data_IF_944947903819
#
_entry.id   IF_944947903819
#
_cell.length_a   1.000
_cell.length_b   1.000
_cell.length_c   1.000
_cell.angle_alpha   90.00
_cell.angle_beta   90.00
_cell.angle_gamma   90.00
#
_symmetry.space_group_name_H-M   'P 1'
#
loop_
_entity.id
_entity.type
_entity.pdbx_description
1 polymer ?
#
# COMPACT_ATOMS: atom_id res chain seq x y z
N UNK A 1 31.05 57.17 -4.04
CA UNK A 1 29.76 57.55 -4.02
C UNK A 1 29.46 56.43 -3.65
N UNK A 2 28.99 56.09 -1.86
CA UNK A 2 27.75 54.56 -1.73
C UNK A 2 28.05 53.20 -2.27
N UNK A 3 27.16 52.64 -1.47
CA UNK A 3 28.04 51.65 -0.61
C UNK A 3 27.43 50.02 -0.20
N UNK A 4 27.16 49.42 0.89
CA UNK A 4 26.79 48.06 0.48
C UNK A 4 27.38 46.68 0.44
N UNK A 5 28.27 46.21 1.29
CA UNK A 5 27.74 45.53 2.93
C UNK A 5 27.21 44.58 2.70
N UNK A 6 27.46 43.43 3.06
CA UNK A 6 27.56 42.02 3.05
C UNK A 6 27.87 41.63 4.61
N UNK A 7 27.47 41.62 5.64
CA UNK A 7 27.97 40.84 6.73
C UNK A 7 28.40 39.20 6.53
N UNK A 8 29.34 38.74 7.52
CA UNK A 8 29.83 37.58 7.53
C UNK A 8 28.95 36.97 8.31
N UNK A 9 28.41 35.31 7.89
CA UNK A 9 27.41 34.64 8.62
C UNK A 9 28.67 33.62 8.84
N UNK A 10 28.70 33.10 10.60
CA UNK A 10 29.39 32.13 11.32
C UNK A 10 28.60 30.89 10.57
N UNK A 11 29.30 30.26 10.26
CA UNK A 11 30.09 28.02 10.21
C UNK A 11 29.17 27.74 11.52
N UNK A 12 27.90 27.04 12.07
CA UNK A 12 27.74 26.81 13.10
C UNK A 12 26.94 25.00 12.33
N UNK A 13 28.08 24.26 12.91
CA UNK A 13 27.97 22.65 12.82
C UNK A 13 26.50 22.55 14.00
N UNK A 14 25.93 21.78 12.96
CA UNK A 14 24.71 21.24 14.63
C UNK A 14 23.94 19.53 13.53
N UNK A 15 24.49 18.58 14.46
CA UNK A 15 24.36 17.18 14.32
C UNK A 15 23.10 16.70 14.09
N UNK A 16 22.90 15.85 13.31
CA UNK A 16 21.68 15.23 13.41
C UNK A 16 20.74 13.94 14.14
N UNK A 17 19.51 14.35 14.42
CA UNK A 17 19.42 13.02 16.42
C UNK A 17 19.79 12.05 15.98
N UNK A 18 20.45 11.24 16.72
CA UNK A 18 20.55 10.12 16.94
C UNK A 18 19.09 9.35 17.47
N UNK A 19 17.76 9.15 16.42
CA UNK A 19 17.03 7.49 17.62
C UNK A 19 17.85 6.95 18.14
N UNK A 20 17.10 6.77 19.28
CA UNK A 20 17.83 5.32 19.89
C UNK A 20 16.33 4.87 20.07
N UNK A 21 16.31 3.25 19.64
CA UNK A 21 15.57 2.43 19.91
C UNK A 21 15.43 1.62 21.33
N UNK A 22 14.38 2.24 21.87
CA UNK A 22 13.68 1.66 23.39
C UNK A 22 13.46 0.05 22.85
N UNK A 23 14.20 -1.14 23.35
CA UNK A 23 14.57 -2.00 23.71
C UNK A 23 13.15 -2.16 24.89
N UNK A 24 12.36 -3.01 25.24
CA UNK A 24 11.76 -3.71 26.09
C UNK A 24 12.22 -4.27 27.05
N UNK A 25 12.74 -4.40 28.49
CA UNK A 25 13.46 -5.32 29.16
C UNK A 25 12.73 -6.29 29.30
N UNK A 26 13.16 -7.62 29.13
CA UNK A 26 12.69 -9.21 29.47
C UNK A 26 12.68 -9.46 30.58
N UNK A 27 11.64 -9.77 30.95
CA UNK A 27 11.48 -10.38 32.06
C UNK A 27 11.92 -11.53 33.09
N UNK A 28 12.26 -11.54 34.26
CA UNK A 28 13.57 -11.93 35.46
C UNK A 28 12.49 -13.21 35.46
N UNK A 29 13.05 -14.02 35.76
CA UNK A 29 12.52 -15.41 36.81
C UNK A 29 12.90 -15.39 37.70
N UNK A 30 11.84 -15.37 38.90
CA UNK A 30 12.94 -16.22 39.91
C UNK A 30 11.49 -16.90 40.94
N UNK A 31 12.22 -17.92 41.64
CA UNK A 31 11.79 -18.69 42.12
C UNK A 31 12.11 -18.74 43.64
N UNK A 32 11.13 -19.31 44.33
CA UNK A 32 11.70 -19.36 46.43
C UNK A 32 10.73 -18.26 47.48
N UNK A 33 10.05 -19.41 48.10
CA UNK A 33 9.41 -20.47 49.00
C UNK A 33 9.60 -19.78 50.51
N UNK A 34 8.59 -20.44 50.83
CA UNK A 34 8.44 -20.93 52.53
C UNK A 34 8.84 -19.92 53.46
N UNK A 35 7.66 -19.77 54.81
CA UNK A 35 7.71 -20.68 55.68
C UNK A 35 5.80 -20.03 55.93
N UNK A 36 5.23 -20.94 56.31
CA UNK A 36 4.67 -21.87 57.15
C UNK A 36 3.74 -21.60 58.66
N UNK A 37 2.50 -21.48 58.68
CA UNK A 37 2.01 -21.83 60.11
C UNK A 37 0.67 -22.96 59.74
N UNK A 38 1.21 -23.80 60.06
CA UNK A 38 -0.04 -24.69 60.80
C UNK A 38 -1.08 -24.07 61.59
N UNK A 39 -2.01 -24.83 61.08
CA UNK A 39 -3.26 -25.58 62.06
C UNK A 39 -3.84 -26.67 61.42
N UNK A 40 -3.31 -27.74 62.59
CA UNK A 40 -4.44 -29.68 62.52
C UNK A 40 -5.88 -29.44 62.43
N UNK A 41 -6.07 -30.51 61.47
CA UNK A 41 -6.99 -31.63 61.91
C UNK A 41 -8.18 -32.03 62.34
N UNK A 42 -9.17 -33.13 62.20
CA UNK A 42 -9.35 -34.21 60.98
C UNK A 42 -10.25 -34.13 60.81
N UNK A 43 -10.58 -35.04 59.79
CA UNK A 43 -11.52 -36.28 59.71
C UNK A 43 -11.17 -37.29 58.40
N UNK A 44 -11.31 -38.44 58.53
CA UNK A 44 -10.78 -39.65 57.97
C UNK A 44 -11.75 -40.39 57.61
N UNK A 45 -12.26 -40.52 56.76
CA UNK A 45 -12.56 -41.91 56.02
C UNK A 45 -13.49 -41.91 55.17
N UNK A 46 -13.05 -43.13 53.99
CA UNK A 46 -13.85 -44.33 52.85
C UNK A 46 -15.06 -43.98 52.02
N UNK A 47 -15.09 -43.71 50.86
CA UNK A 47 -15.33 -45.00 50.27
C UNK A 47 -16.89 -45.02 49.80
N UNK A 48 -17.36 -45.12 48.90
CA UNK A 48 -18.81 -45.81 48.10
C UNK A 48 -19.01 -45.10 46.88
N UNK A 49 -19.08 -46.08 46.07
CA UNK A 49 -19.47 -46.23 44.61
C UNK A 49 -20.78 -45.97 44.97
N UNK A 50 -21.39 -45.10 44.37
CA UNK A 50 -22.84 -44.80 43.86
C UNK A 50 -22.59 -43.18 42.65
N UNK A 51 -22.93 -43.78 41.72
CA UNK A 51 -24.18 -43.81 40.50
C UNK A 51 -24.21 -42.10 40.38
N UNK A 52 -23.30 -41.75 39.52
CA UNK A 52 -24.12 -42.15 37.71
C UNK A 52 -25.25 -41.80 37.35
N UNK A 53 -26.58 -41.20 38.47
CA UNK A 53 -27.74 -40.71 38.53
C UNK A 53 -27.95 -39.53 38.86
N UNK A 54 -27.32 -38.73 38.53
CA UNK A 54 -27.67 -37.12 38.54
C UNK A 54 -27.28 -36.14 37.32
N UNK A 55 -26.32 -36.51 36.61
CA UNK A 55 -25.74 -35.91 35.35
C UNK A 55 -26.83 -36.04 34.16
N UNK A 56 -27.88 -36.95 34.54
CA UNK A 56 -28.67 -37.13 32.99
C UNK A 56 -30.38 -36.65 33.15
N UNK A 57 -30.24 -35.81 34.35
CA UNK A 57 -31.83 -35.18 34.69
C UNK A 57 -31.86 -33.43 34.50
N UNK A 58 -30.63 -33.25 34.37
CA UNK A 58 -30.20 -31.56 33.82
C UNK A 58 -30.05 -31.50 32.18
N UNK A 59 -30.39 -32.36 31.32
CA UNK A 59 -29.84 -32.04 29.85
C UNK A 59 -31.66 -31.91 28.98
N UNK A 60 -32.65 -32.34 29.71
CA UNK A 60 -33.82 -32.21 29.61
C UNK A 60 -35.02 -30.90 29.34
N UNK A 61 -34.36 -30.37 29.87
CA UNK A 61 -35.47 -29.14 29.71
C UNK A 61 -34.99 -27.44 29.34
N UNK A 62 -34.38 -27.95 27.69
CA UNK A 62 -33.40 -26.62 27.05
C UNK A 62 -33.86 -26.59 25.80
N UNK A 63 -35.32 -27.12 25.36
CA UNK A 63 -35.76 -27.55 23.74
C UNK A 63 -37.21 -26.64 23.91
N UNK A 64 -37.77 -25.50 24.37
CA UNK A 64 -38.80 -25.15 24.26
C UNK A 64 -38.89 -22.92 24.79
N UNK A 65 -37.94 -22.82 24.12
CA UNK A 65 -37.56 -21.30 23.95
C UNK A 65 -37.80 -21.40 22.20
N UNK A 66 -38.70 -21.82 21.42
CA UNK A 66 -38.45 -21.55 20.15
C UNK A 66 -39.07 -19.87 19.62
N UNK A 67 -37.92 -19.26 19.51
CA UNK A 67 -38.72 -17.95 18.85
C UNK A 67 -38.60 -18.37 17.12
N UNK A 68 -39.94 -18.46 17.04
CA UNK A 68 -40.84 -18.30 15.74
C UNK A 68 -39.48 -16.81 14.89
N UNK A 69 -38.45 -16.53 14.56
CA UNK A 69 -38.32 -16.39 13.74
C UNK A 69 -38.61 -16.86 12.32
N UNK A 70 -39.09 -16.14 11.36
CA UNK A 70 -39.98 -17.31 10.09
C UNK A 70 -38.42 -16.64 9.26
N UNK A 71 -37.50 -17.85 9.19
CA UNK A 71 -36.14 -17.61 8.15
C UNK A 71 -36.36 -17.81 6.65
N UNK A 72 -37.59 -17.41 6.34
CA UNK A 72 -38.01 -16.36 4.57
C UNK A 72 -36.62 -14.88 4.94
N UNK A 73 -35.36 -15.42 4.87
CA UNK A 73 -34.40 -14.17 5.05
C UNK A 73 -34.58 -13.97 3.64
N UNK A 74 -35.20 -13.40 2.71
CA UNK A 74 -35.07 -12.58 1.58
C UNK A 74 -35.07 -11.28 2.70
N UNK A 75 -33.83 -11.07 2.87
CA UNK A 75 -33.30 -9.44 3.93
C UNK A 75 -33.82 -8.60 2.60
N UNK A 76 -34.74 -8.02 3.43
CA UNK A 76 -34.97 -6.49 2.55
C UNK A 76 -34.36 -5.99 1.46
N UNK A 77 -34.40 -6.23 -0.09
CA UNK A 77 -33.24 -5.99 -0.45
C UNK A 77 -33.14 -4.37 -0.74
N UNK A 78 -31.83 -4.02 -0.49
CA UNK A 78 -31.75 -2.12 0.09
C UNK A 78 -32.93 -1.44 -0.96
N UNK A 79 -33.54 -0.67 -0.40
CA UNK A 79 -34.26 0.44 -1.81
C UNK A 79 -33.36 0.98 -2.60
N UNK A 80 -32.15 1.54 -2.28
CA UNK A 80 -30.83 2.02 -2.54
C UNK A 80 -30.52 0.99 -3.98
N UNK A 81 -30.25 0.81 -4.99
CA UNK A 81 -29.31 0.61 -6.56
C UNK A 81 -28.27 1.11 -6.89
N UNK A 82 -27.39 -0.01 -6.07
CA UNK A 82 -25.80 1.12 -6.53
C UNK A 82 -25.43 0.68 -7.96
N UNK A 83 -25.51 1.36 -8.98
CA UNK A 83 -24.95 1.67 -10.19
C UNK A 83 -24.31 2.92 -10.51
N UNK A 84 -22.92 2.46 -10.36
CA UNK A 84 -21.86 3.63 -10.31
C UNK A 84 -20.76 3.29 -11.60
N UNK A 85 -20.32 4.03 -12.34
CA UNK A 85 -19.91 3.91 -13.36
C UNK A 85 -18.50 4.41 -13.03
N UNK A 86 -17.12 3.50 -13.95
CA UNK A 86 -15.76 3.95 -13.87
C UNK A 86 -15.28 3.41 -15.02
N UNK A 87 -14.39 4.33 -15.43
CA UNK A 87 -13.54 3.76 -16.74
C UNK A 87 -12.33 3.13 -17.26
N UNK A 88 -11.96 3.42 -15.38
CA UNK A 88 -10.26 2.45 -15.27
C UNK A 88 -10.78 2.04 -13.59
N UNK A 89 -9.80 1.19 -13.84
CA UNK A 89 -9.39 0.46 -12.59
C UNK A 89 -8.26 0.40 -11.64
N UNK A 90 -7.19 0.40 -13.04
CA UNK A 90 -5.89 0.28 -13.03
C UNK A 90 -5.24 1.85 -13.24
N UNK A 91 -3.96 2.27 -12.87
CA UNK A 91 -2.54 3.22 -13.18
C UNK A 91 -1.59 2.89 -12.93
N UNK A 92 -0.53 3.86 -13.05
CA UNK A 92 1.13 3.66 -12.83
C UNK A 92 1.31 5.13 -12.53
N UNK A 93 1.98 5.01 -11.22
CA UNK A 93 1.99 6.09 -10.67
C UNK A 93 3.75 6.15 -11.21
N UNK A 94 3.96 7.49 -11.98
CA UNK A 94 5.50 7.65 -12.10
C UNK A 94 5.96 8.76 -11.49
N UNK A 95 7.26 8.50 -10.66
CA UNK A 95 8.14 9.05 -10.18
C UNK A 95 9.39 9.18 -10.67
N UNK A 96 10.35 10.62 -10.88
CA UNK A 96 11.50 10.75 -11.52
C UNK A 96 12.53 11.43 -10.28
N UNK A 97 13.71 10.14 -9.98
CA UNK A 97 14.54 10.85 -9.26
C UNK A 97 15.92 11.16 -9.86
N UNK A 98 17.14 12.15 -9.20
CA UNK A 98 17.82 12.79 -9.63
C UNK A 98 18.86 12.32 -8.52
N UNK A 99 20.33 12.30 -8.67
CA UNK A 99 20.91 12.70 -7.98
C UNK A 99 20.67 12.03 -6.25
N UNK A 100 19.42 11.37 -5.98
CA UNK A 100 19.50 10.81 -4.77
C UNK A 100 18.13 12.21 -4.45
N UNK A 101 17.86 13.08 -5.34
CA UNK A 101 16.85 14.08 -5.07
C UNK A 101 15.31 13.70 -6.25
N UNK A 102 14.09 13.57 -5.66
CA UNK A 102 12.95 13.39 -5.93
C UNK A 102 12.72 14.47 -7.20
N UNK A 103 12.35 14.66 -8.06
CA UNK A 103 12.55 15.80 -8.94
C UNK A 103 10.59 16.04 -9.29
N UNK A 104 10.25 14.65 -9.46
CA UNK A 104 8.76 14.86 -9.80
C UNK A 104 8.18 13.53 -9.44
N UNK A 105 7.12 13.72 -9.33
CA UNK A 105 5.53 12.26 -8.68
C UNK A 105 4.28 12.50 -9.39
N UNK A 106 3.87 11.73 -10.51
CA UNK A 106 2.36 12.08 -11.16
C UNK A 106 1.30 10.79 -10.62
N UNK A 107 0.29 11.25 -9.91
CA UNK A 107 -0.54 10.28 -9.24
C UNK A 107 -1.71 10.08 -10.45
N UNK A 108 -2.04 8.63 -9.67
CA UNK A 108 -3.44 8.01 -10.64
C UNK A 108 -4.38 8.79 -9.99
N UNK A 109 -5.45 9.63 -11.27
CA UNK A 109 -6.83 9.72 -10.93
C UNK A 109 -7.81 9.05 -11.80
N UNK A 110 -8.29 8.54 -10.74
CA UNK A 110 -9.48 7.82 -10.81
C UNK A 110 -11.23 7.95 -10.69
N UNK A 111 -11.89 8.16 -11.67
CA UNK A 111 -13.26 8.66 -11.05
C UNK A 111 -14.41 7.98 -11.41
N UNK A 112 -15.37 8.33 -10.58
CA UNK A 112 -16.32 7.36 -10.27
C UNK A 112 -17.94 8.43 -10.13
N UNK A 113 -18.98 7.64 -11.34
CA UNK A 113 -20.00 8.49 -11.45
C UNK A 113 -21.27 8.07 -11.07
N UNK A 114 -21.74 8.07 -9.88
CA UNK A 114 -22.78 8.13 -9.05
C UNK A 114 -24.08 8.41 -9.69
N UNK A 115 -24.27 8.92 -10.87
CA UNK A 115 -25.43 9.53 -11.62
C UNK A 115 -26.59 8.92 -11.84
N UNK A 116 -26.28 7.18 -11.64
CA UNK A 116 -27.66 6.73 -11.54
C UNK A 116 -27.58 5.03 -10.69
N UNK A 117 -27.00 6.14 -9.53
CA UNK A 117 -27.74 5.65 -7.99
C UNK A 117 -29.16 6.12 -8.36
N UNK A 118 -30.25 5.47 -7.58
CA UNK A 118 -31.38 5.86 -7.15
C UNK A 118 -31.58 4.71 -6.25
N UNK A 119 -32.49 5.22 -5.35
CA UNK A 119 -33.35 4.58 -4.08
C UNK A 119 -35.31 4.76 -5.04
N UNK A 120 -35.42 3.84 -4.11
CA UNK A 120 -37.12 3.31 -3.80
C UNK A 120 -37.79 4.18 -2.52
N UNK A 121 -36.73 4.12 -2.03
CA UNK A 121 -37.21 5.11 -0.57
C UNK A 121 -37.12 6.75 -0.33
N UNK A 122 -36.79 7.32 -1.92
CA UNK A 122 -36.65 9.01 -1.57
C UNK A 122 -35.34 8.98 -2.55
N UNK A 123 -35.10 10.40 -2.47
CA UNK A 123 -33.53 10.51 -3.12
C UNK A 123 -32.68 10.52 -2.36
N UNK A 124 -31.65 10.23 -3.15
CA UNK A 124 -30.07 10.23 -3.08
C UNK A 124 -29.67 11.48 -1.90
N UNK A 125 -28.86 11.60 -1.06
CA UNK A 125 -28.28 12.78 0.01
C UNK A 125 -27.27 12.62 0.10
N UNK A 126 -26.49 11.74 -0.07
CA UNK A 126 -24.97 11.65 0.14
C UNK A 126 -24.49 10.88 -0.73
N UNK A 127 -23.32 10.82 -0.62
CA UNK A 127 -22.17 9.75 -1.94
C UNK A 127 -21.02 10.18 -0.91
N UNK A 128 -20.69 8.62 -0.74
CA UNK A 128 -19.33 8.64 -0.16
C UNK A 128 -18.35 7.89 -1.18
N UNK A 129 -16.86 8.25 -1.28
CA UNK A 129 -15.95 7.06 -1.81
C UNK A 129 -14.85 7.22 -0.53
N UNK A 130 -14.60 5.75 -0.48
CA UNK A 130 -13.59 5.56 0.50
C UNK A 130 -12.80 5.25 -0.10
N UNK A 131 -11.48 5.55 -0.51
CA UNK A 131 -10.30 5.14 -1.13
C UNK A 131 -9.32 3.77 -1.20
N UNK A 132 -9.48 3.57 0.44
CA UNK A 132 -9.14 2.36 0.80
C UNK A 132 -7.67 2.42 1.18
N UNK A 133 -6.96 3.68 0.52
CA UNK A 133 -5.46 3.70 0.90
C UNK A 133 -5.26 4.30 2.06
N UNK A 134 -5.88 3.98 2.97
CA UNK A 134 -5.48 4.12 4.70
C UNK A 134 -6.13 2.82 5.98
N UNK A 135 -5.71 2.84 6.64
CA UNK A 135 -6.83 2.03 7.43
C UNK A 135 -7.86 2.45 8.49
N UNK A 136 -8.50 3.58 8.16
CA UNK A 136 -9.68 4.07 8.67
C UNK A 136 -10.45 4.54 8.24
N UNK A 137 -10.29 4.95 6.95
CA UNK A 137 -11.28 5.98 6.17
C UNK A 137 -11.10 7.29 5.81
N UNK A 138 -9.86 7.86 6.48
CA UNK A 138 -9.47 8.96 6.97
C UNK A 138 -9.88 10.24 5.43
N UNK A 139 -9.13 9.16 4.49
CA UNK A 139 -9.39 9.79 3.11
C UNK A 139 -10.70 10.05 2.37
N UNK A 140 -11.51 9.44 3.06
CA UNK A 140 -13.03 9.09 2.64
C UNK A 140 -13.48 10.48 2.00
N UNK A 141 -13.88 10.53 1.10
CA UNK A 141 -14.42 11.97 0.59
C UNK A 141 -16.18 11.70 0.88
N UNK A 142 -16.77 12.71 1.46
CA UNK A 142 -18.67 12.72 1.25
C UNK A 142 -19.22 14.02 0.78
N UNK A 143 -19.90 13.69 0.21
CA UNK A 143 -20.42 14.86 -0.80
C UNK A 143 -21.97 14.95 -0.92
N UNK A 144 -22.15 15.94 -1.52
CA UNK A 144 -23.84 15.99 -1.19
C UNK A 144 -24.26 15.53 -2.85
N UNK A 145 -24.83 14.27 -2.69
CA UNK A 145 -25.71 14.40 -4.16
C UNK A 145 -26.64 15.21 -4.86
N UNK A 146 -27.07 15.98 -4.62
CA UNK A 146 -27.75 17.04 -5.26
C UNK A 146 -26.80 18.33 -6.06
N UNK A 147 -25.32 18.22 -5.42
CA UNK A 147 -24.14 19.30 -6.37
C UNK A 147 -23.43 18.68 -6.61
N UNK A 148 -23.08 17.25 -6.70
CA UNK A 148 -22.29 16.64 -7.69
C UNK A 148 -22.58 14.83 -7.55
N UNK A 149 -22.41 14.34 -8.67
CA UNK A 149 -22.75 13.10 -8.83
C UNK A 149 -21.39 12.12 -9.10
N UNK A 150 -20.45 12.88 -9.31
CA UNK A 150 -19.09 12.40 -9.70
C UNK A 150 -18.28 12.57 -8.55
N UNK A 151 -17.65 11.12 -7.88
CA UNK A 151 -16.15 11.62 -7.09
C UNK A 151 -14.74 11.40 -7.78
N UNK A 152 -13.72 12.73 -7.80
CA UNK A 152 -12.78 11.64 -8.61
C UNK A 152 -11.89 11.71 -7.13
N UNK A 153 -10.87 10.98 -7.47
CA UNK A 153 -9.63 10.58 -6.69
C UNK A 153 -8.02 10.41 -6.78
N UNK A 154 -7.21 11.14 -6.51
CA UNK A 154 -5.76 10.38 -6.95
C UNK A 154 -4.80 9.84 -5.97
N UNK A 155 -4.67 8.92 -6.46
CA UNK A 155 -3.75 7.69 -5.96
C UNK A 155 -2.20 8.66 -5.98
N UNK A 156 -1.41 8.36 -4.73
CA UNK A 156 0.10 9.25 -4.26
C UNK A 156 0.46 7.57 -4.21
N UNK A 157 -0.02 6.73 -3.72
CA UNK A 157 0.54 5.27 -3.16
C UNK A 157 0.27 4.10 -4.14
N UNK A 158 1.18 3.28 -3.86
CA UNK A 158 0.53 2.07 -5.32
C UNK A 158 0.46 0.88 -4.06
N UNK A 159 -0.19 -0.01 -4.42
CA UNK A 159 -1.22 -0.80 -3.91
C UNK A 159 -2.45 -1.52 -4.81
N UNK A 160 -2.57 -2.84 -4.39
CA UNK A 160 -4.05 -3.05 -4.54
C UNK A 160 -5.67 -3.16 -3.28
N UNK A 161 -5.90 -1.58 -3.83
CA UNK A 161 -6.93 -1.23 -2.85
C UNK A 161 -8.21 -1.31 -2.96
N UNK A 162 -9.20 -1.49 -1.71
CA UNK A 162 -9.90 -2.17 -1.97
C UNK A 162 -11.35 -0.86 -1.59
N UNK A 163 -11.70 -0.10 -3.04
CA UNK A 163 -12.35 0.74 -3.08
C UNK A 163 -14.17 0.63 -2.67
N UNK A 164 -14.42 1.92 -1.55
CA UNK A 164 -15.87 1.26 -0.92
C UNK A 164 -16.73 2.51 -1.52
N UNK A 165 -17.62 2.34 -2.12
CA UNK A 165 -18.43 3.60 -2.80
C UNK A 165 -19.89 3.50 -2.27
N UNK A 166 -20.45 4.39 -1.65
CA UNK A 166 -21.18 4.03 -0.65
C UNK A 166 -22.74 5.25 -0.85
N UNK A 167 -23.79 4.97 -0.81
CA UNK A 167 -24.95 6.25 -0.91
C UNK A 167 -25.60 5.74 -0.04
N UNK A 168 -26.54 7.15 0.91
CA UNK A 168 -27.14 7.15 1.39
C UNK A 168 -28.56 7.94 1.04
N UNK A 169 -29.67 7.54 1.48
CA UNK A 169 -30.76 8.41 1.01
C UNK A 169 -31.73 9.23 2.18
N UNK A 170 -32.92 9.81 1.74
CA UNK A 170 -33.72 10.62 2.52
C UNK A 170 -34.09 10.11 3.43
N UNK A 171 -34.46 9.01 3.77
CA UNK A 171 -35.20 7.64 4.64
C UNK A 171 -33.78 7.20 5.29
N UNK A 172 -32.95 7.61 5.22
CA UNK A 172 -31.65 7.12 6.11
C UNK A 172 -31.12 5.50 5.56
N UNK A 173 -31.81 5.02 4.48
CA UNK A 173 -30.83 3.66 4.30
C UNK A 173 -30.00 4.28 3.60
N UNK A 174 -28.59 3.06 3.50
CA UNK A 174 -27.44 3.17 3.31
C UNK A 174 -27.26 1.66 2.04
N UNK A 175 -26.68 2.19 0.87
CA UNK A 175 -25.92 1.16 0.49
C UNK A 175 -24.27 1.14 -0.26
N UNK A 176 -23.81 0.02 -0.17
CA UNK A 176 -22.37 0.23 -0.65
C UNK A 176 -21.98 -0.77 -1.72
N UNK A 177 -21.51 -0.64 -2.60
CA UNK A 177 -20.38 -1.71 -3.50
C UNK A 177 -18.93 -1.40 -3.10
N UNK A 178 -17.90 -2.63 -3.69
CA UNK A 178 -16.70 -2.41 -3.25
C UNK A 178 -16.21 -2.79 -4.60
N UNK A 179 -14.79 -1.70 -5.18
CA UNK A 179 -14.25 -1.83 -6.50
C UNK A 179 -12.53 -1.89 -5.89
N UNK A 180 -12.09 -2.86 -6.39
CA UNK A 180 -10.84 -3.38 -6.47
C UNK A 180 -9.55 -2.36 -7.35
N UNK A 181 -8.88 -1.57 -6.59
CA UNK A 181 -8.53 -1.08 -7.83
C UNK A 181 -6.84 -1.39 -7.81
N UNK A 182 -5.97 -1.47 -8.44
CA UNK A 182 -4.52 -1.51 -8.99
C UNK A 182 -3.90 -0.25 -9.39
N UNK A 183 -2.89 0.23 -8.02
CA UNK A 183 -1.95 0.90 -8.85
C UNK A 183 -0.46 0.89 -8.24
N UNK A 184 0.22 0.64 -9.71
CA UNK A 184 1.58 0.43 -9.81
C UNK A 184 2.60 1.92 -9.69
N UNK A 185 3.32 1.46 -9.37
CA UNK A 185 4.59 2.35 -9.63
C UNK A 185 6.02 2.59 -10.48
N UNK A 186 6.43 2.78 -11.47
CA UNK A 186 7.36 3.48 -11.86
C UNK A 186 8.38 4.18 -10.94
N UNK A 187 9.51 4.31 -11.16
CA UNK A 187 10.47 5.03 -10.71
C UNK A 187 11.74 4.90 -11.92
N UNK A 188 11.65 6.57 -12.69
CA UNK A 188 13.00 6.51 -13.66
C UNK A 188 13.96 7.34 -12.60
N UNK A 189 14.70 6.63 -12.47
CA UNK A 189 16.06 7.02 -11.54
C UNK A 189 17.28 7.03 -12.15
N UNK A 190 17.98 8.47 -12.04
CA UNK A 190 19.89 8.88 -12.23
C UNK A 190 20.29 9.15 -11.24
N UNK A 191 21.38 8.87 -11.69
CA UNK A 191 22.41 9.09 -11.29
C UNK A 191 24.06 9.73 -12.09
N UNK A 192 23.89 10.81 -12.16
CA UNK A 192 25.01 11.18 -13.06
C UNK A 192 26.31 11.37 -12.89
N UNK A 193 27.58 11.17 -13.97
CA UNK A 193 29.03 11.66 -13.43
C UNK A 193 29.44 11.53 -12.04
N UNK A 194 29.44 10.05 -11.74
CA UNK A 194 29.29 9.43 -10.50
C UNK A 194 30.75 8.41 -10.20
N UNK A 195 31.39 8.25 -9.11
CA UNK A 195 32.11 7.33 -9.29
C UNK A 195 31.86 6.29 -7.56
N UNK A 196 30.95 7.00 -7.28
CA UNK A 196 30.60 6.45 -5.83
C UNK A 196 28.62 6.60 -6.15
N UNK A 197 28.27 5.58 -7.16
CA UNK A 197 26.77 5.13 -6.84
C UNK A 197 25.57 5.33 -5.84
N UNK A 198 25.12 5.95 -5.58
CA UNK A 198 24.03 6.25 -4.94
C UNK A 198 23.27 4.71 -4.76
N UNK A 199 22.96 4.46 -3.90
CA UNK A 199 21.51 3.31 -3.39
C UNK A 199 20.28 3.62 -4.27
N UNK A 200 19.52 3.06 -5.18
CA UNK A 200 18.35 3.39 -5.55
C UNK A 200 17.57 2.79 -4.49
N UNK A 201 16.57 3.22 -3.74
CA UNK A 201 15.52 2.53 -2.73
C UNK A 201 14.50 2.23 -3.69
N UNK A 202 13.77 1.34 -3.83
CA UNK A 202 12.71 0.39 -4.12
C UNK A 202 11.96 0.34 -2.78
N UNK A 203 10.60 1.30 -2.70
CA UNK A 203 9.86 1.24 -1.55
C UNK A 203 8.37 -0.08 -1.78
N UNK A 204 8.28 -1.57 -1.35
CA UNK A 204 7.61 -2.37 -1.86
C UNK A 204 6.39 -2.50 -1.08
N UNK A 205 6.64 -1.38 0.42
CA UNK A 205 5.08 -1.91 1.07
C UNK A 205 3.87 -0.71 0.96
N UNK A 206 2.83 -1.24 0.72
CA UNK A 206 1.72 -0.53 -0.22
C UNK A 206 1.17 0.46 1.60
N UNK A 207 0.66 1.35 1.28
CA UNK A 207 0.08 2.20 2.28
C UNK A 207 -1.54 1.63 2.38
N UNK A 208 -1.68 0.35 2.65
CA UNK A 208 -2.62 -0.20 3.03
C UNK A 208 -2.61 -1.41 3.89
N UNK A 209 -3.67 -2.01 3.93
CA UNK A 209 -3.51 -3.68 4.58
C UNK A 209 -3.54 -4.50 3.52
N UNK A 210 -3.04 -4.35 2.64
CA UNK A 210 -2.85 -5.05 0.99
C UNK A 210 -1.65 -6.33 0.52
N UNK A 211 -2.49 -7.09 -0.10
CA UNK A 211 -1.12 -7.35 -0.65
C UNK A 211 0.80 -7.03 -1.24
N UNK A 212 1.43 -7.96 -1.22
CA UNK A 212 2.65 -7.19 -1.67
C UNK A 212 2.64 -7.12 -2.81
N UNK A 213 3.77 -6.36 -3.75
CA UNK A 213 3.45 -6.93 -4.99
C UNK A 213 4.20 -8.10 -5.55
N UNK A 214 3.28 -7.98 -6.92
CA UNK A 214 3.79 -9.68 -7.61
C UNK A 214 4.95 -9.70 -7.54
N UNK A 215 5.82 -8.79 -8.54
CA UNK A 215 6.78 -8.27 -8.90
C UNK A 215 7.78 -6.96 -8.82
N UNK A 216 9.12 -7.05 -8.98
CA UNK A 216 9.47 -5.75 -9.26
C UNK A 216 10.48 -5.89 -10.66
N UNK A 217 10.47 -5.33 -11.89
CA UNK A 217 10.67 -5.18 -13.06
C UNK A 217 11.94 -3.73 -13.05
N UNK A 218 12.99 -4.70 -13.47
CA UNK A 218 14.41 -3.96 -13.65
C UNK A 218 14.54 -3.62 -15.34
N UNK A 219 14.89 -2.24 -15.54
CA UNK A 219 15.70 -2.22 -16.27
C UNK A 219 17.06 -0.75 -16.39
N UNK A 220 17.81 -1.51 -16.50
CA UNK A 220 19.42 -0.13 -15.97
C UNK A 220 20.09 -0.15 -16.99
N UNK A 221 20.23 0.46 -17.18
CA UNK A 221 21.48 0.93 -17.91
C UNK A 221 22.71 1.94 -17.66
N UNK A 222 24.12 1.41 -17.33
CA UNK A 222 25.00 2.03 -17.44
C UNK A 222 26.01 2.56 -18.47
N UNK A 223 26.23 3.71 -18.11
CA UNK A 223 26.66 4.30 -19.71
C UNK A 223 28.23 5.01 -18.99
N UNK A 224 29.46 4.53 -19.36
CA UNK A 224 30.88 4.96 -19.12
C UNK A 224 31.31 6.02 -20.55
N UNK A 225 31.04 7.58 -19.71
CA UNK A 225 31.05 8.75 -20.52
C UNK A 225 32.37 8.92 -21.47
N UNK A 226 32.85 8.99 -22.48
CA UNK A 226 33.69 9.45 -23.28
C UNK A 226 34.48 10.76 -22.47
N UNK A 227 35.34 10.49 -21.53
CA UNK A 227 35.96 11.65 -20.66
C UNK A 227 37.71 11.91 -21.34
N UNK A 228 38.38 12.93 -21.22
CA UNK A 228 39.55 12.98 -21.94
C UNK A 228 40.78 12.39 -20.88
N UNK A 229 40.47 11.83 -19.73
CA UNK A 229 41.06 11.59 -18.96
C UNK A 229 40.93 10.84 -17.79
N UNK A 230 39.54 9.74 -18.51
CA UNK A 230 39.05 8.68 -17.91
C UNK A 230 40.18 7.06 -18.00
N UNK A 231 39.64 6.17 -17.40
CA UNK A 231 40.37 4.69 -17.86
C UNK A 231 39.39 4.40 -18.74
N UNK A 232 40.13 3.71 -19.71
CA UNK A 232 39.43 2.79 -21.13
C UNK A 232 38.19 1.83 -20.32
N UNK A 233 37.98 1.59 -19.44
CA UNK A 233 36.96 0.47 -19.03
C UNK A 233 37.30 0.56 -17.29
N UNK A 234 35.60 0.35 -17.23
CA UNK A 234 35.37 0.04 -15.99
C UNK A 234 34.63 -1.22 -15.97
N UNK A 235 34.81 -1.92 -14.74
CA UNK A 235 34.04 -3.28 -14.66
C UNK A 235 32.82 -2.98 -13.17
N UNK A 236 31.55 -3.05 -13.58
CA UNK A 236 30.61 -3.02 -12.78
C UNK A 236 29.57 -4.13 -12.62
N UNK A 237 29.11 -4.21 -11.19
CA UNK A 237 28.16 -5.19 -10.72
C UNK A 237 27.25 -4.54 -10.27
N UNK A 238 25.74 -4.88 -10.77
CA UNK A 238 24.34 -5.02 -9.82
C UNK A 238 23.88 -5.89 -9.27
N UNK A 239 23.41 -4.74 -7.96
CA UNK A 239 23.07 -5.82 -6.90
C UNK A 239 21.65 -5.46 -6.13
N UNK A 240 20.34 -6.33 -6.64
CA UNK A 240 19.38 -6.14 -6.08
C UNK A 240 19.12 -6.52 -4.15
N UNK A 241 18.81 -5.94 -3.88
CA UNK A 241 18.93 -6.67 -2.13
C UNK A 241 17.68 -6.21 -1.90
N UNK A 242 17.10 -7.25 -0.78
CA UNK A 242 15.26 -7.22 -0.32
C UNK A 242 15.85 -6.47 1.06
N UNK A 243 14.70 -6.37 1.81
CA UNK A 243 14.02 -5.61 3.07
C UNK A 243 15.40 -6.16 3.90
N UNK A 244 15.57 -7.13 4.08
CA UNK A 244 16.44 -7.23 5.20
C UNK A 244 18.11 -7.81 4.78
N UNK A 245 18.44 -7.33 3.70
CA UNK A 245 19.69 -6.82 2.57
C UNK A 245 20.11 -8.27 2.52
N UNK A 246 19.62 -9.16 2.31
CA UNK A 246 20.24 -10.51 1.32
C UNK A 246 20.13 -10.13 -0.15
N UNK A 247 20.95 -10.86 -0.65
CA UNK A 247 20.84 -10.36 -2.50
C UNK A 247 20.15 -11.23 -3.20
N UNK A 248 19.67 -10.70 -3.81
CA UNK A 248 18.22 -11.41 -4.27
C UNK A 248 19.02 -11.72 -5.62
N UNK A 249 19.68 -11.00 -6.64
CA UNK A 249 19.91 -10.76 -7.78
C UNK A 249 21.46 -9.71 -8.10
N UNK A 250 22.45 -10.71 -9.14
CA UNK A 250 23.52 -9.53 -9.18
C UNK A 250 23.88 -9.71 -10.30
N UNK A 251 24.41 -9.04 -11.32
CA UNK A 251 24.80 -9.15 -12.65
C UNK A 251 26.35 -8.45 -12.71
N UNK A 252 27.30 -8.53 -13.50
CA UNK A 252 28.20 -8.07 -13.79
C UNK A 252 28.82 -8.02 -15.19
N UNK A 253 29.75 -6.61 -15.77
CA UNK A 253 29.81 -6.29 -16.47
C UNK A 253 31.05 -5.26 -17.13
N UNK A 254 31.71 -5.37 -18.11
CA UNK A 254 32.50 -4.63 -18.64
C UNK A 254 32.47 -3.49 -19.26
N UNK A 255 32.44 -2.23 -19.07
CA UNK A 255 31.65 -1.22 -20.12
C UNK A 255 32.83 -0.56 -20.33
N UNK A 256 33.44 -0.40 -21.64
CA UNK A 256 34.54 0.57 -22.20
C UNK A 256 34.54 2.12 -22.22
N UNK A 257 35.05 2.75 -22.82
CA UNK A 257 35.10 4.27 -22.90
C UNK A 257 33.95 4.35 -24.40
N UNK A 258 32.95 5.59 -23.27
CA UNK A 258 31.85 5.86 -24.78
C UNK A 258 30.86 4.87 -25.09
N UNK A 259 31.34 3.78 -24.08
CA UNK A 259 30.14 2.12 -24.50
C UNK A 259 29.05 2.34 -23.09
N UNK A 260 27.94 1.62 -23.36
CA UNK A 260 27.04 1.46 -22.08
C UNK A 260 26.86 0.00 -22.27
N UNK A 261 26.34 -0.58 -20.78
CA UNK A 261 26.03 -1.92 -20.88
C UNK A 261 24.87 -2.01 -19.90
N UNK A 262 23.79 -3.17 -20.56
CA UNK A 262 22.67 -3.26 -19.82
C UNK A 262 21.92 -3.94 -19.07
N UNK A 263 21.16 -3.87 -18.19
CA UNK A 263 20.54 -5.15 -17.10
C UNK A 263 18.73 -5.67 -17.00
N UNK A 264 18.48 -6.25 -17.64
CA UNK A 264 17.52 -6.46 -16.98
C UNK A 264 16.75 -7.38 -16.77
N UNK A 265 15.84 -7.41 -15.57
CA UNK A 265 15.71 -8.87 -14.15
C UNK A 265 14.20 -8.38 -14.14
N UNK A 266 13.85 -9.58 -13.95
CA UNK A 266 12.05 -9.60 -12.92
C UNK A 266 12.21 -10.51 -11.94
N UNK A 267 12.29 -9.63 -10.72
CA UNK A 267 12.31 -10.58 -9.27
C UNK A 267 10.84 -10.31 -9.07
N UNK A 268 10.20 -11.70 -8.51
CA UNK A 268 9.39 -12.46 -8.20
C UNK A 268 9.27 -12.64 -6.31
N UNK A 269 7.67 -13.15 -5.77
CA UNK A 269 8.23 -12.99 -4.60
C UNK A 269 8.62 -12.03 -3.26
N UNK A 270 7.72 -10.96 -3.87
CA UNK A 270 8.47 -9.55 -3.36
C UNK A 270 8.33 -9.38 -1.92
N UNK A 271 9.09 -9.30 -0.68
CA UNK A 271 8.71 -8.85 0.40
C UNK A 271 8.58 -7.11 0.91
N UNK A 272 7.29 -7.20 1.79
CA UNK A 272 7.40 -5.63 1.86
C UNK A 272 8.21 -4.90 2.77
N UNK A 273 8.75 -4.08 2.12
CA UNK A 273 10.04 -2.75 2.68
C UNK A 273 10.98 -2.15 1.63
N UNK A 274 11.74 -1.73 2.14
CA UNK A 274 12.76 -1.27 0.92
C UNK A 274 13.40 -2.00 0.81
N UNK A 275 13.20 -2.43 -0.83
CA UNK A 275 14.18 -3.00 -1.56
C UNK A 275 15.01 -1.76 -2.20
N UNK A 276 17.09 -2.67 -2.38
CA UNK A 276 18.05 -1.52 -2.73
C UNK A 276 18.26 -2.28 -3.83
N UNK A 277 18.18 -1.73 -5.15
CA UNK A 277 19.26 -1.40 -6.58
C UNK A 277 20.93 -0.72 -6.13
N UNK A 278 21.76 -1.46 -5.94
CA UNK A 278 23.05 -0.86 -5.70
C UNK A 278 23.93 -1.34 -6.90
N UNK A 279 24.95 -0.69 -7.01
CA UNK A 279 26.09 -0.56 -8.48
C UNK A 279 26.98 -0.69 -7.66
N UNK A 280 28.18 -1.37 -7.50
CA UNK A 280 29.40 -1.17 -7.63
C UNK A 280 30.46 -1.03 -8.67
N UNK A 281 31.06 -0.75 -8.62
CA UNK A 281 32.61 -0.34 -9.40
C UNK A 281 34.12 -0.87 -8.90
N UNK A 282 33.56 -2.28 -9.59
CA UNK A 282 34.92 -3.48 -9.20
C UNK A 282 36.19 -2.99 -9.58
N UNK A 283 35.79 -2.10 -10.47
CA UNK A 283 37.45 -1.81 -11.18
C UNK A 283 37.29 -0.49 -12.40
N UNK A 284 38.25 -0.03 -12.18
CA UNK A 284 38.26 1.40 -12.99
C UNK A 284 38.22 2.77 -12.20
N UNK A 285 38.04 3.88 -12.43
CA UNK A 285 37.98 5.25 -11.46
C UNK A 285 37.45 6.69 -12.31
N UNK A 286 36.32 6.24 -13.09
CA UNK A 286 35.48 6.42 -14.15
C UNK A 286 34.58 7.17 -13.45
N UNK A 287 33.78 8.34 -13.81
CA UNK A 287 32.41 9.24 -13.50
C UNK A 287 31.36 8.50 -14.45
N UNK A 288 30.67 7.51 -13.99
CA UNK A 288 29.47 6.85 -14.63
C UNK A 288 28.30 7.46 -14.78
N UNK A 289 27.43 7.08 -16.01
CA UNK A 289 25.85 7.96 -15.41
C UNK A 289 24.72 6.48 -15.72
N UNK A 290 24.47 6.70 -14.49
CA UNK A 290 23.58 5.33 -14.02
C UNK A 290 22.35 5.83 -14.52
N UNK A 291 21.12 4.97 -14.93
CA UNK A 291 19.93 5.14 -15.31
C UNK A 291 19.35 3.73 -15.52
N UNK A 292 18.34 4.14 -14.38
CA UNK A 292 17.20 2.57 -13.53
C UNK A 292 15.58 3.16 -14.14
N UNK A 293 14.82 2.25 -15.14
CA UNK A 293 14.28 1.96 -14.87
C UNK A 293 12.87 1.23 -14.30
N UNK A 294 12.38 1.25 -12.88
CA UNK A 294 11.91 0.53 -12.12
C UNK A 294 10.70 0.35 -12.00
N UNK A 295 9.50 -1.01 -12.26
CA UNK A 295 8.38 -1.05 -12.21
C UNK A 295 8.05 -1.62 -10.80
N UNK A 296 7.35 -1.21 -9.91
CA UNK A 296 6.69 -2.35 -9.15
C UNK A 296 5.25 -2.69 -9.22
N UNK A 297 5.14 -3.74 -9.89
CA UNK A 297 3.72 -4.05 -10.39
C UNK A 297 3.37 -4.82 -9.32
N UNK A 298 2.09 -4.98 -9.07
CA UNK A 298 0.75 -5.98 -8.85
C UNK A 298 0.03 -6.65 -9.94
N UNK A 299 -0.26 -8.03 -8.84
CA UNK A 299 -1.66 -9.06 -9.66
C UNK A 299 -2.74 -8.28 -10.04
N UNK A 300 -2.80 -8.52 -11.52
CA UNK A 300 -4.39 -8.19 -12.21
C UNK A 300 -5.20 -8.79 -11.55
N UNK A 301 -5.53 -8.32 -10.52
CA UNK A 301 -6.87 -9.01 -9.68
C UNK A 301 -7.63 -7.52 -9.46
N UNK A 302 -7.56 -6.35 -10.22
CA UNK A 302 -8.70 -5.32 -9.86
C UNK A 302 -10.29 -5.49 -10.67
N UNK A 303 -11.18 -4.80 -10.11
CA UNK A 303 -12.44 -4.90 -11.03
C UNK A 303 -12.42 -4.56 -11.97
N UNK A 304 -13.19 -5.56 -12.91
CA UNK A 304 -13.17 -4.90 -14.71
C UNK A 304 -13.96 -3.39 -14.71
N UNK A 305 -13.69 -2.82 -15.30
CA UNK A 305 -14.21 -1.42 -15.80
C UNK A 305 -15.84 -1.45 -15.63
N UNK A 306 -16.38 -0.11 -15.62
CA UNK A 306 -18.09 -0.26 -15.86
C UNK A 306 -18.09 0.95 -16.50
N UNK A 307 -17.79 1.30 -17.79
CA UNK A 307 -17.98 2.53 -18.31
C UNK A 307 -19.09 2.62 -18.61
N UNK A 308 -19.41 4.04 -19.48
CA UNK A 308 -20.85 4.58 -19.28
C UNK A 308 -20.70 3.92 -21.22
N UNK A 309 -21.87 3.13 -21.23
CA UNK A 309 -21.87 2.35 -22.63
C UNK A 309 -22.63 4.27 -23.77
N UNK A 310 -22.02 3.85 -25.04
CA UNK A 310 -22.12 4.97 -25.96
C UNK A 310 -23.87 5.48 -25.71
N UNK A 311 -24.54 4.39 -26.01
CA UNK A 311 -26.39 4.77 -26.05
C UNK A 311 -26.83 5.63 -24.65
N UNK A 312 -25.77 5.10 -23.58
CA UNK A 312 -26.27 5.86 -21.95
C UNK A 312 -25.09 7.45 -21.95
N UNK A 313 -24.17 7.86 -22.45
CA UNK A 313 -23.44 8.79 -22.41
C UNK A 313 -24.89 9.87 -23.31
N UNK A 314 -25.00 9.35 -24.93
CA UNK A 314 -25.86 10.29 -25.69
C UNK A 314 -27.23 10.76 -25.08
N UNK A 315 -27.71 9.67 -24.19
CA UNK A 315 -29.39 10.08 -24.33
C UNK A 315 -28.84 11.24 -22.44
N UNK A 316 -27.61 11.32 -22.62
CA UNK A 316 -27.64 12.28 -21.48
C UNK A 316 -27.29 13.88 -22.14
N UNK A 317 -26.42 13.57 -23.38
CA UNK A 317 -26.57 15.21 -23.87
C UNK A 317 -27.58 15.27 -24.10
N UNK A 318 -28.91 15.04 -24.59
CA UNK A 318 -29.83 15.29 -25.17
C UNK A 318 -30.61 15.57 -23.47
N UNK A 319 -30.83 15.20 -22.51
CA UNK A 319 -31.36 15.39 -21.87
C UNK A 319 -31.06 16.44 -20.82
N UNK A 320 -29.87 17.34 -21.09
CA UNK A 320 -29.20 18.59 -20.38
C UNK A 320 -29.38 19.74 -21.72
N UNK A 321 -29.55 19.22 -23.00
CA UNK A 321 -30.19 20.33 -24.13
C UNK A 321 -31.17 20.65 -23.90
N UNK A 322 -32.26 20.58 -23.13
CA UNK A 322 -34.14 20.76 -22.71
C UNK A 322 -34.41 21.97 -21.69
#
# INVERSE_FOLDING_TARGET
MSPTGYPDYPTSLLYPPRFTAFKPPSAAHRENEWFDEVMSLPCTMRAGRTKAMVMLAVLVLATTAGCLSNADDEGDASPITMNVHYDLTAGTITERVQNGAVLSQNGVELSFDFARVTSRAGSITTLTLDPGDDEDGSNAITVNANEQAEITYTYMTHGLFTVRLSATDESGNMASIDVVVRIDKEIDWTDTNTNDPDSMVVATAPDCACPTPERIDVDSTIENPNDLIASPRAEVTWHLNDPSGEEQAFHTEQIGEGQEASWTHSQYDVDAGDWALNVTIDSGNESLNLHHVVLIAYEAAETEPNPLTIEEAERREDSLSQ
#
